data_IF_057890168590
#
_entry.id   IF_057890168590
#
_cell.length_a   1.000
_cell.length_b   1.000
_cell.length_c   1.000
_cell.angle_alpha   90.00
_cell.angle_beta   90.00
_cell.angle_gamma   90.00
#
_symmetry.space_group_name_H-M   'P 1'
#
loop_
_entity.id
_entity.type
_entity.pdbx_description
1 polymer ?
#
# COMPACT_ATOMS: atom_id res chain seq x y z
N UNK A 1 7.60 -28.80 -16.61
CA UNK A 1 8.07 -28.27 -15.67
C UNK A 1 8.48 -29.00 -14.30
N UNK A 2 9.28 -29.15 -13.58
CA UNK A 2 9.31 -30.20 -12.29
C UNK A 2 9.08 -29.45 -11.13
N UNK A 3 8.57 -29.56 -9.89
CA UNK A 3 7.48 -29.30 -9.31
C UNK A 3 9.32 -28.51 -8.42
N UNK A 4 10.10 -29.18 -8.30
CA UNK A 4 11.67 -27.84 -7.51
C UNK A 4 11.83 -26.82 -8.50
N UNK A 5 11.65 -27.07 -9.97
CA UNK A 5 11.41 -25.85 -10.02
C UNK A 5 11.03 -24.62 -10.20
N UNK A 6 9.89 -25.44 -10.07
CA UNK A 6 8.21 -23.85 -9.77
C UNK A 6 8.71 -23.75 -8.90
N UNK A 7 8.96 -24.45 -7.75
CA UNK A 7 9.02 -23.58 -6.19
C UNK A 7 10.33 -23.01 -5.85
N UNK A 8 11.35 -23.12 -7.09
CA UNK A 8 13.08 -22.12 -6.96
C UNK A 8 12.32 -21.20 -7.94
N UNK A 9 11.64 -21.18 -8.46
CA UNK A 9 11.13 -19.99 -9.67
C UNK A 9 10.15 -18.67 -9.04
N UNK A 10 9.32 -19.35 -7.49
CA UNK A 10 8.58 -18.89 -6.82
C UNK A 10 9.50 -18.00 -6.43
N UNK A 11 10.03 -18.94 -5.23
CA UNK A 11 11.08 -17.99 -4.55
C UNK A 11 11.87 -17.08 -4.61
N UNK A 12 12.69 -17.40 -6.04
CA UNK A 12 13.22 -16.23 -6.69
C UNK A 12 12.50 -14.86 -7.18
N UNK A 13 11.56 -14.84 -7.55
CA UNK A 13 10.34 -13.58 -8.13
C UNK A 13 9.85 -13.07 -6.63
N UNK A 14 10.02 -13.89 -5.59
CA UNK A 14 9.27 -13.10 -4.42
C UNK A 14 10.36 -12.75 -3.41
N UNK A 15 11.72 -13.35 -3.55
CA UNK A 15 12.54 -12.50 -3.33
C UNK A 15 13.07 -11.01 -3.61
N UNK A 16 12.81 -11.05 -5.09
CA UNK A 16 13.25 -9.68 -6.10
C UNK A 16 12.00 -8.82 -5.61
N UNK A 17 11.13 -9.35 -5.72
CA UNK A 17 9.73 -8.38 -5.44
C UNK A 17 10.00 -7.84 -4.08
N UNK A 18 10.06 -8.14 -2.84
CA UNK A 18 10.81 -7.71 -1.38
C UNK A 18 12.38 -7.09 -1.41
N UNK A 19 12.85 -7.18 -2.55
CA UNK A 19 14.00 -6.52 -2.26
C UNK A 19 13.59 -4.88 -3.11
N UNK A 20 13.11 -5.26 -4.17
CA UNK A 20 12.57 -4.00 -4.76
C UNK A 20 11.04 -3.59 -3.97
N UNK A 21 10.61 -3.64 -3.42
CA UNK A 21 9.29 -2.97 -2.58
C UNK A 21 10.67 -2.25 -1.30
N UNK A 22 11.48 -2.60 -0.96
CA UNK A 22 12.22 -2.47 -0.08
C UNK A 22 12.78 -1.21 -0.17
N UNK A 23 13.02 -1.13 -1.60
CA UNK A 23 14.42 -0.13 -2.23
C UNK A 23 13.25 1.08 -2.47
N UNK A 24 12.11 0.87 -3.34
CA UNK A 24 11.64 1.94 -3.69
C UNK A 24 10.60 2.37 -2.54
N UNK A 25 10.43 1.37 -1.53
CA UNK A 25 9.14 2.07 -0.36
C UNK A 25 9.76 3.31 0.28
N UNK A 26 8.62 4.30 0.14
CA UNK A 26 8.98 5.61 1.04
C UNK A 26 9.27 5.05 2.56
N UNK A 27 9.98 5.99 3.13
CA UNK A 27 11.02 6.09 4.50
C UNK A 27 9.27 6.02 5.23
N UNK A 28 8.51 5.42 6.00
CA UNK A 28 7.95 5.12 7.38
C UNK A 28 7.56 6.49 8.01
N UNK A 29 6.73 7.34 7.64
CA UNK A 29 6.15 8.69 7.93
C UNK A 29 5.55 8.51 9.14
N UNK A 30 6.69 8.56 10.44
CA UNK A 30 5.90 8.58 11.77
C UNK A 30 5.00 9.47 12.30
N UNK A 31 4.22 10.99 11.15
CA UNK A 31 3.12 12.08 10.94
C UNK A 31 2.47 11.82 10.02
N UNK A 32 2.54 10.95 9.35
CA UNK A 32 1.56 10.31 8.33
C UNK A 32 0.39 10.79 8.82
N UNK A 33 -0.47 11.93 9.50
CA UNK A 33 -1.59 12.14 9.88
C UNK A 33 -2.43 11.62 8.73
N UNK A 34 -3.63 10.93 9.25
CA UNK A 34 -4.47 10.25 8.08
C UNK A 34 -4.93 11.76 7.56
N UNK A 35 -5.09 11.51 6.33
CA UNK A 35 -5.55 13.17 5.26
C UNK A 35 -6.87 13.30 5.85
N UNK A 36 -6.91 14.54 6.25
CA UNK A 36 -7.64 15.03 6.97
C UNK A 36 -9.13 15.45 6.46
N UNK A 37 -9.69 14.56 6.55
CA UNK A 37 -11.40 14.84 5.92
C UNK A 37 -12.06 15.79 6.89
N UNK A 38 -11.37 17.02 6.58
CA UNK A 38 -12.63 18.28 7.15
C UNK A 38 -11.30 18.97 8.40
N UNK A 39 -10.69 19.82 8.17
CA UNK A 39 -10.14 21.07 8.58
C UNK A 39 -10.83 22.09 7.77
N UNK A 40 -12.00 22.78 8.46
CA UNK A 40 -12.93 23.38 7.13
C UNK A 40 -12.73 25.11 6.97
N UNK A 41 -13.28 25.48 5.87
CA UNK A 41 -13.42 27.06 5.56
C UNK A 41 -14.94 26.80 4.48
N UNK A 42 -15.36 25.60 3.66
CA UNK A 42 -16.23 26.04 2.43
C UNK A 42 -16.79 24.44 2.57
N UNK A 43 -18.07 24.24 2.38
CA UNK A 43 -18.92 23.55 1.63
C UNK A 43 -18.60 21.72 1.91
N UNK A 44 -19.74 21.53 2.65
CA UNK A 44 -19.68 19.47 2.61
C UNK A 44 -19.43 18.80 1.42
N UNK A 45 -19.07 17.64 1.26
CA UNK A 45 -18.57 17.16 0.19
C UNK A 45 -19.88 16.58 -0.39
N UNK A 46 -20.42 16.80 -1.59
CA UNK A 46 -21.85 16.21 -1.78
C UNK A 46 -21.91 14.88 -2.42
N UNK A 47 -20.50 14.27 -2.39
CA UNK A 47 -20.18 12.68 -2.93
C UNK A 47 -19.53 11.80 -2.20
N UNK A 48 -20.05 10.99 -1.23
CA UNK A 48 -19.64 9.97 -0.35
C UNK A 48 -20.40 9.08 0.50
N UNK A 49 -21.47 8.30 0.01
CA UNK A 49 -21.80 7.18 0.34
C UNK A 49 -21.53 6.38 1.30
N UNK A 50 -21.63 6.59 2.53
CA UNK A 50 -20.95 5.11 3.30
C UNK A 50 -19.40 5.00 3.54
N UNK A 51 -18.66 4.69 4.50
CA UNK A 51 -18.82 4.29 6.08
C UNK A 51 -19.12 4.83 7.35
N UNK A 52 -19.88 5.12 7.96
CA UNK A 52 -20.19 5.60 9.57
C UNK A 52 -19.83 3.96 10.15
N UNK A 53 -18.62 4.34 11.29
CA UNK A 53 -18.69 3.65 12.20
C UNK A 53 -17.15 4.54 12.93
#
# INVERSE_FOLDING_TARGET
>A
MSKNLRVGIFWMILVCFFVWDWTQSQPVNLRLEAPIIAVGSGQAPSGGHCATF
#
